data_IF_661614343125
#
_entry.id   IF_661614343125
#
_cell.length_a   1.000
_cell.length_b   1.000
_cell.length_c   1.000
_cell.angle_alpha   90.00
_cell.angle_beta   90.00
_cell.angle_gamma   90.00
#
_symmetry.space_group_name_H-M   'P 1'
#
loop_
_entity.id
_entity.type
_entity.pdbx_description
1 polymer ?
#
# COMPACT_ATOMS: atom_id res chain seq x y z
N UNK A 1 -14.26 27.18 12.48
CA UNK A 1 -13.49 25.75 12.15
C UNK A 1 -13.82 25.61 10.53
N UNK A 2 -13.01 26.27 9.10
CA UNK A 2 -13.04 26.00 8.31
C UNK A 2 -13.25 24.12 7.77
N UNK A 3 -14.09 23.55 7.62
CA UNK A 3 -13.97 21.75 7.22
C UNK A 3 -13.07 21.52 6.27
N UNK A 4 -13.44 22.31 5.30
CA UNK A 4 -13.11 22.46 3.38
C UNK A 4 -11.17 22.59 3.39
N UNK A 5 -10.48 23.65 4.61
CA UNK A 5 -9.42 23.97 4.43
C UNK A 5 -8.65 22.32 4.89
N UNK A 6 -8.55 21.74 3.88
CA UNK A 6 -8.17 19.93 3.80
C UNK A 6 -6.32 20.25 3.87
N UNK A 7 -5.88 21.24 3.12
CA UNK A 7 -4.47 21.04 3.39
C UNK A 7 -3.85 21.67 4.27
N UNK A 8 -4.02 22.35 5.24
CA UNK A 8 -4.00 22.20 6.41
C UNK A 8 -4.28 21.33 7.81
N UNK A 9 -4.59 20.26 7.55
CA UNK A 9 -4.94 19.34 8.27
C UNK A 9 -4.08 18.35 7.90
N UNK A 10 -3.89 18.15 6.92
CA UNK A 10 -2.52 17.31 6.27
C UNK A 10 -1.51 17.37 7.24
N UNK A 11 -1.04 18.39 7.27
CA UNK A 11 0.20 19.47 7.46
C UNK A 11 0.18 19.45 9.09
N UNK A 12 -1.38 18.93 9.85
CA UNK A 12 -1.12 19.56 11.18
C UNK A 12 -0.39 18.18 11.80
N UNK A 13 0.53 19.07 12.80
CA UNK A 13 1.36 18.06 13.42
C UNK A 13 0.60 17.22 15.10
N UNK A 14 -0.37 17.94 15.19
CA UNK A 14 -1.26 17.08 16.26
C UNK A 14 -1.92 16.20 15.34
N UNK A 15 -2.81 16.08 14.45
CA UNK A 15 -3.80 15.33 13.54
C UNK A 15 -2.29 14.33 13.04
N UNK A 16 -1.28 14.39 13.18
CA UNK A 16 -0.06 13.25 12.67
C UNK A 16 0.13 12.45 14.21
N UNK A 17 0.33 13.17 15.20
CA UNK A 17 0.37 12.30 16.41
C UNK A 17 -0.35 11.75 16.22
N UNK A 18 -1.94 12.55 16.44
CA UNK A 18 -3.30 11.12 17.06
C UNK A 18 -3.50 10.23 16.05
N UNK A 19 -3.04 10.57 14.81
CA UNK A 19 -2.65 9.47 13.57
C UNK A 19 -1.59 8.63 14.38
N UNK A 20 -0.62 8.43 14.40
CA UNK A 20 0.47 7.66 15.02
C UNK A 20 0.42 6.68 16.03
N UNK A 21 -0.96 7.10 17.08
CA UNK A 21 -1.25 6.65 17.66
C UNK A 21 -2.97 5.72 18.01
N UNK A 22 -2.97 5.87 16.64
CA UNK A 22 -4.23 5.38 16.10
C UNK A 22 -5.84 5.73 17.50
N UNK A 23 -5.36 7.21 17.35
CA UNK A 23 -6.33 7.73 18.45
C UNK A 23 -7.46 8.44 17.55
N UNK A 24 -8.40 7.64 16.41
CA UNK A 24 -8.71 7.87 15.60
C UNK A 24 -10.51 7.75 15.93
N UNK A 25 -11.07 7.55 17.23
CA UNK A 25 -12.32 7.18 17.62
C UNK A 25 -13.05 8.84 17.17
N UNK A 26 -14.12 8.15 16.22
CA UNK A 26 -14.98 9.16 16.01
C UNK A 26 -14.45 10.02 14.38
N UNK A 27 -13.20 9.51 13.69
CA UNK A 27 -12.88 9.31 12.61
C UNK A 27 -13.65 8.05 11.23
N UNK A 28 -14.68 8.90 10.63
CA UNK A 28 -14.94 8.48 9.34
C UNK A 28 -13.83 7.28 9.09
N UNK A 29 -14.30 6.43 8.55
CA UNK A 29 -13.45 5.10 8.11
C UNK A 29 -12.47 4.39 8.78
N UNK A 30 -11.92 5.30 9.58
CA UNK A 30 -10.55 4.30 10.48
C UNK A 30 -10.90 4.44 12.03
N UNK A 31 -12.39 4.51 12.36
CA UNK A 31 -12.36 4.27 13.42
C UNK A 31 -12.75 2.69 14.08
N UNK A 32 -12.48 1.72 13.20
CA UNK A 32 -12.74 0.50 13.46
C UNK A 32 -11.06 -0.09 14.34
N UNK A 33 -11.62 -0.76 15.06
CA UNK A 33 -10.33 -1.28 16.23
C UNK A 33 -9.22 -2.05 15.27
N UNK A 34 -9.71 -2.95 14.16
CA UNK A 34 -8.77 -3.37 12.96
C UNK A 34 -8.04 -2.43 12.12
N UNK A 35 -8.51 -1.60 11.72
CA UNK A 35 -7.56 -0.02 11.28
C UNK A 35 -6.88 0.46 11.69
N UNK A 36 -7.33 0.77 13.62
CA UNK A 36 -6.36 1.52 14.40
C UNK A 36 -5.43 0.97 15.14
N UNK A 37 -5.38 -0.61 14.82
CA UNK A 37 -4.47 -1.69 14.93
C UNK A 37 -3.09 -1.26 14.46
N UNK A 38 -3.58 -1.38 13.20
CA UNK A 38 -2.55 -1.69 11.91
C UNK A 38 -2.03 -0.58 11.45
N UNK A 39 -2.53 1.19 11.82
CA UNK A 39 -1.99 2.82 11.99
C UNK A 39 -0.91 2.42 12.77
N UNK A 40 -1.41 2.04 14.33
CA UNK A 40 -0.50 1.99 15.54
C UNK A 40 0.67 1.32 14.60
N UNK A 41 0.72 0.31 14.43
CA UNK A 41 1.55 -1.13 14.09
C UNK A 41 2.94 -0.27 12.82
N UNK A 42 1.83 0.51 11.71
CA UNK A 42 2.79 1.34 11.00
C UNK A 42 3.60 2.52 11.55
N UNK A 43 2.87 3.65 12.29
CA UNK A 43 3.31 4.07 13.38
C UNK A 43 3.39 5.61 11.94
N UNK A 44 3.03 5.57 10.91
CA UNK A 44 2.90 6.44 10.09
C UNK A 44 2.47 7.62 10.59
N UNK A 45 2.29 9.26 9.85
CA UNK A 45 1.95 10.28 9.83
C UNK A 45 1.64 10.46 8.96
N UNK A 46 1.29 9.96 7.64
CA UNK A 46 0.90 10.04 6.41
C UNK A 46 -0.23 9.51 5.90
N UNK A 47 -1.02 10.56 5.08
CA UNK A 47 -2.27 9.92 4.46
C UNK A 47 -2.20 8.75 3.19
N UNK A 48 -1.44 8.79 2.49
CA UNK A 48 -1.04 7.70 1.84
C UNK A 48 -1.03 6.65 2.29
N UNK A 49 -0.49 6.33 3.34
CA UNK A 49 -0.20 4.82 4.55
C UNK A 49 -1.38 4.39 5.10
N UNK A 50 -2.11 5.80 5.12
CA UNK A 50 -3.77 5.60 5.90
C UNK A 50 -4.68 5.02 5.20
N UNK A 51 -4.23 5.30 3.71
CA UNK A 51 -5.31 4.98 2.32
C UNK A 51 -4.84 3.48 2.07
N UNK A 52 -3.10 3.19 2.50
CA UNK A 52 -2.99 1.82 2.60
C UNK A 52 -2.79 0.60 3.35
N UNK A 53 -2.69 1.60 4.31
CA UNK A 53 -3.59 0.56 5.96
C UNK A 53 -4.75 0.04 5.76
N UNK A 54 -5.71 0.73 5.17
CA UNK A 54 -6.93 0.44 5.03
C UNK A 54 -7.54 -0.56 3.86
N UNK A 55 -6.09 -0.12 2.99
CA UNK A 55 -7.10 -1.22 1.61
C UNK A 55 -6.41 -2.88 1.97
N UNK A 56 -5.24 -3.14 3.32
CA UNK A 56 -5.07 -4.57 3.27
C UNK A 56 -5.67 -5.10 4.12
N UNK A 57 -6.69 -4.62 4.81
CA UNK A 57 -7.85 -5.41 6.33
C UNK A 57 -8.77 -6.28 5.31
N UNK A 58 -8.85 -6.44 3.65
CA UNK A 58 -9.68 -7.10 3.30
C UNK A 58 -9.25 -8.81 3.88
N UNK A 59 -10.45 -9.31 3.97
CA UNK A 59 -9.92 -11.20 4.66
C UNK A 59 -9.26 -11.64 3.77
N UNK A 60 -8.88 -11.34 2.47
CA UNK A 60 -8.31 -11.96 1.72
C UNK A 60 -6.02 -11.89 1.85
N UNK A 61 -6.03 -10.59 2.32
CA UNK A 61 -4.58 -10.07 2.46
C UNK A 61 -4.65 -10.74 4.17
N UNK A 62 -5.32 -9.84 5.19
CA UNK A 62 -5.11 -10.61 6.23
C UNK A 62 -4.98 -11.99 6.48
N UNK A 63 -5.44 -12.99 6.21
CA UNK A 63 -5.06 -14.08 6.32
C UNK A 63 -3.82 -14.91 5.60
N UNK A 64 -3.30 -14.18 4.48
CA UNK A 64 -1.70 -14.12 3.85
C UNK A 64 -0.53 -14.02 4.50
N UNK A 65 -0.49 -13.26 5.75
CA UNK A 65 0.64 -12.69 5.85
C UNK A 65 1.05 -11.71 5.65
N UNK A 66 0.45 -11.30 4.48
CA UNK A 66 0.87 -10.08 3.50
C UNK A 66 0.62 -8.65 4.14
N UNK A 67 -0.11 -8.59 5.26
CA UNK A 67 -0.15 -7.39 6.08
C UNK A 67 0.98 -6.85 6.95
N UNK A 68 1.45 -8.18 7.63
CA UNK A 68 2.72 -8.22 8.71
C UNK A 68 4.46 -7.73 7.57
N UNK A 69 3.85 -8.39 6.08
CA UNK A 69 4.74 -8.18 5.38
C UNK A 69 5.24 -6.44 4.83
N UNK A 70 4.07 -6.26 4.19
CA UNK A 70 3.79 -4.69 4.24
C UNK A 70 4.03 -3.61 5.69
N UNK A 71 3.90 -3.99 6.63
CA UNK A 71 4.39 -3.69 8.01
C UNK A 71 6.36 -3.04 8.01
N UNK A 72 6.85 -4.80 8.26
CA UNK A 72 7.44 -4.91 8.00
C UNK A 72 8.67 -4.10 6.84
N UNK A 73 8.17 -4.18 5.99
CA UNK A 73 8.79 -3.55 4.97
C UNK A 73 8.67 -1.77 4.82
N UNK A 74 7.43 -1.27 5.22
CA UNK A 74 7.63 -0.33 5.47
C UNK A 74 8.75 0.38 6.55
N UNK A 75 8.81 -0.30 8.24
CA UNK A 75 10.10 -0.20 8.43
C UNK A 75 10.95 -0.48 8.02
N UNK A 76 11.27 -1.09 6.98
CA UNK A 76 13.04 -1.75 6.53
C UNK A 76 12.71 -1.46 4.36
N UNK A 77 12.74 -0.75 4.19
CA UNK A 77 12.53 -0.33 3.16
C UNK A 77 13.62 -0.96 1.93
N UNK A 78 14.85 -1.00 2.79
CA UNK A 78 16.10 -1.76 1.83
C UNK A 78 15.57 -3.64 1.95
N UNK A 79 14.97 -4.19 2.49
CA UNK A 79 14.62 -5.50 2.21
C UNK A 79 13.59 -5.71 1.50
N UNK A 80 12.93 -5.08 0.04
CA UNK A 80 12.22 -5.61 -1.06
C UNK A 80 13.08 -5.93 -2.71
N UNK A 81 13.05 -6.75 -2.29
CA UNK A 81 13.40 -7.53 -4.17
C UNK A 81 12.76 -7.55 -4.89
N UNK A 82 12.69 -6.85 -5.49
CA UNK A 82 11.65 -6.88 -6.85
C UNK A 82 12.45 -7.92 -7.65
N UNK A 83 11.67 -9.11 -8.29
CA UNK A 83 11.42 -9.34 -9.33
C UNK A 83 12.01 -9.14 -10.53
N UNK A 84 11.33 -7.17 -11.09
CA UNK A 84 11.44 -6.64 -12.26
C UNK A 84 11.53 -5.47 -12.28
N UNK A 85 12.08 -4.65 -12.95
CA UNK A 85 11.88 -3.17 -12.80
C UNK A 85 10.17 -2.39 -12.81
N UNK A 86 9.32 -3.75 -13.50
CA UNK A 86 8.07 -3.23 -14.14
C UNK A 86 7.41 -3.28 -12.72
N UNK A 87 6.87 -4.35 -11.63
CA UNK A 87 6.44 -4.30 -10.05
C UNK A 87 7.00 -3.48 -9.74
N UNK A 88 8.80 -3.19 -9.58
CA UNK A 88 9.21 -1.90 -9.04
C UNK A 88 8.29 -0.80 -9.30
N UNK A 89 7.79 -0.11 -9.96
CA UNK A 89 7.18 1.18 -10.61
C UNK A 89 5.95 1.08 -10.38
N UNK A 90 5.31 -0.41 -10.16
CA UNK A 90 3.73 -0.11 -9.94
C UNK A 90 3.37 -0.64 -8.38
N UNK A 91 4.35 -0.99 -7.77
CA UNK A 91 4.51 -1.89 -6.52
C UNK A 91 4.87 -1.20 -5.36
N UNK A 92 5.92 0.37 -5.87
CA UNK A 92 6.86 1.28 -4.94
C UNK A 92 6.52 1.89 -3.86
N UNK A 93 5.16 2.57 -3.96
CA UNK A 93 4.29 3.17 -3.32
C UNK A 93 2.88 1.76 -2.34
N UNK A 94 3.58 0.26 -2.50
CA UNK A 94 2.77 -0.30 -1.54
C UNK A 94 3.83 -1.65 -0.96
N UNK A 95 5.19 -1.23 -1.02
CA UNK A 95 6.35 -2.04 -0.85
C UNK A 95 6.43 -3.57 -0.98
N UNK A 96 6.25 -3.30 -2.25
CA UNK A 96 6.07 -4.69 -2.99
C UNK A 96 4.88 -5.63 -2.58
N UNK A 97 4.17 -5.36 -2.24
CA UNK A 97 2.78 -5.95 -1.75
C UNK A 97 1.82 -5.58 -2.16
N UNK A 98 0.82 -6.26 -3.45
CA UNK A 98 -0.02 -6.09 -4.35
C UNK A 98 -1.57 -6.18 -3.73
N UNK A 99 -1.77 -4.34 -3.60
CA UNK A 99 -2.99 -4.26 -2.60
C UNK A 99 -4.33 -3.73 -3.41
N UNK A 100 -3.81 -3.24 -4.45
CA UNK A 100 -4.97 -2.73 -5.22
C UNK A 100 -5.16 -3.66 -6.42
N UNK A 101 -6.52 -3.88 -6.48
CA UNK A 101 -6.86 -4.49 -7.50
C UNK A 101 -6.51 -3.70 -9.53
N UNK A 102 -6.23 -3.08 -9.42
CA UNK A 102 -5.80 -1.82 -10.64
C UNK A 102 -4.16 -2.33 -10.80
N UNK A 103 -3.43 -3.17 -10.03
CA UNK A 103 -2.14 -3.82 -10.51
C UNK A 103 -2.49 -4.87 -10.92
N UNK A 104 -3.30 -5.72 -10.93
CA UNK A 104 -2.95 -7.19 -11.56
C UNK A 104 -3.71 -7.44 -12.85
N UNK A 105 -4.26 -6.93 -13.59
CA UNK A 105 -4.35 -6.13 -15.25
C UNK A 105 -3.13 -5.84 -15.51
N UNK A 106 -2.53 -4.97 -15.06
CA UNK A 106 -1.35 -4.23 -15.74
C UNK A 106 -0.05 -5.41 -15.50
N UNK A 107 0.00 -6.27 -14.44
CA UNK A 107 1.03 -7.25 -15.02
C UNK A 107 0.92 -7.94 -15.36
N UNK A 108 -0.36 -8.85 -15.04
CA UNK A 108 -0.97 -9.75 -16.05
C UNK A 108 -1.37 -9.15 -17.89
N UNK A 109 -1.05 -8.01 -18.26
CA UNK A 109 -1.06 -7.65 -19.59
C UNK A 109 0.52 -7.78 -20.24
N UNK A 110 1.36 -6.96 -19.10
CA UNK A 110 3.07 -7.41 -19.30
C UNK A 110 3.69 -8.59 -19.17
N UNK A 111 3.20 -9.55 -18.51
CA UNK A 111 3.67 -10.31 -18.42
C UNK A 111 2.87 -11.72 -18.93
N UNK A 112 1.65 -11.95 -18.89
CA UNK A 112 0.54 -12.91 -18.98
C UNK A 112 0.22 -12.84 -20.85
N UNK A 113 0.31 -11.58 -21.23
CA UNK A 113 -0.35 -10.93 -22.32
C UNK A 113 -1.73 -11.37 -22.70
N UNK A 114 -2.31 -11.19 -21.72
CA UNK A 114 -4.07 -11.43 -21.23
C UNK A 114 -4.89 -10.65 -21.93
N UNK A 115 -4.47 -9.37 -23.07
CA UNK A 115 -5.39 -8.67 -23.75
C UNK A 115 -5.15 -8.10 -25.35
N UNK A 116 -3.86 -8.78 -25.76
CA UNK A 116 -2.78 -8.31 -26.88
C UNK A 116 -2.73 -9.31 -27.95
N UNK A 117 -3.19 -9.04 -29.57
CA UNK A 117 -2.98 -10.07 -30.26
C UNK A 117 -1.86 -9.68 -30.74
N UNK A 118 -0.71 -8.70 -29.94
CA UNK A 118 0.86 -8.32 -30.04
C UNK A 118 1.57 -8.60 -29.33
N UNK A 119 1.62 -9.96 -28.66
CA UNK A 119 2.66 -10.28 -27.85
C UNK A 119 3.91 -10.11 -28.48
N UNK A 120 4.60 -9.05 -27.63
CA UNK A 120 6.00 -8.45 -28.06
C UNK A 120 6.76 -8.88 -26.81
N UNK A 121 7.12 -10.74 -26.28
CA UNK A 121 7.70 -10.77 -24.99
C UNK A 121 9.28 -9.73 -25.35
N UNK A 122 9.48 -9.12 -24.38
CA UNK A 122 11.41 -8.92 -24.85
C UNK A 122 12.11 -10.39 -24.70
N UNK A 123 12.66 -10.27 -25.71
CA UNK A 123 13.69 -11.32 -25.80
C UNK A 123 14.53 -11.84 -24.61
N UNK A 124 13.96 -13.38 -23.90
CA UNK A 124 14.54 -14.02 -22.68
C UNK A 124 15.56 -13.30 -22.36
N UNK A 125 15.64 -12.82 -21.38
CA UNK A 125 17.24 -12.56 -20.74
C UNK A 125 17.76 -14.32 -20.42
N UNK A 126 18.06 -14.41 -21.45
CA UNK A 126 19.02 -16.33 -21.63
C UNK A 126 19.88 -16.28 -20.64
N UNK A 127 19.61 -16.69 -18.92
CA UNK A 127 20.53 -17.14 -18.01
C UNK A 127 19.74 -17.47 -16.93
N UNK A 128 19.30 -18.74 -16.89
CA UNK A 128 19.81 -19.00 -15.32
C UNK A 128 20.65 -19.42 -14.70
#
# INVERSE_FOLDING_TARGET
MDVNDVDRFKKDLKVADRLKRGATIGCFYIESPSIRQVIEELGSKDYIMLVAGSSIIRPGVGKSGMMKSNIDRYHNPTQIDYLHPVPEQQLKETFGVMIYQEGVPEVGIHYGCLFSRRCRLPPAADEW
#
